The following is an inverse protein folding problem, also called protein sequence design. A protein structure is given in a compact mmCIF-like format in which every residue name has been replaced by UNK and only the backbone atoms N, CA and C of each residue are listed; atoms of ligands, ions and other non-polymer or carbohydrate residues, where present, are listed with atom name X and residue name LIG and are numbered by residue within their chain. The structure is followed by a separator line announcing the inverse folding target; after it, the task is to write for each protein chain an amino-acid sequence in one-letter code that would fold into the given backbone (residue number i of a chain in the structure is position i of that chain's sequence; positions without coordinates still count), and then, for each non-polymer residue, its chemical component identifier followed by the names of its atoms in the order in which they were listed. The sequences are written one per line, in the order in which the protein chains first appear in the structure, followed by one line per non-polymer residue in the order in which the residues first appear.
data_IF_391724965082
#
_entry.id   IF_391724965082
#
_cell.length_a   1.000
_cell.length_b   1.000
_cell.length_c   1.000
_cell.angle_alpha   90.00
_cell.angle_beta   90.00
_cell.angle_gamma   90.00
#
_symmetry.space_group_name_H-M   'P 1'
#
loop_
_entity.id
_entity.type
_entity.pdbx_description
1 polymer ?
#
# COMPACT_ATOMS: atom_id res chain seq x y z
N UNK A 1 -28.90 -53.83 -38.57
CA UNK A 1 -29.60 -55.13 -36.93
C UNK A 1 -30.61 -55.37 -37.13
N UNK A 2 -30.35 -56.89 -36.86
CA UNK A 2 -32.28 -57.31 -37.15
C UNK A 2 -33.25 -57.25 -35.84
N UNK A 3 -32.34 -56.47 -34.66
CA UNK A 3 -33.14 -56.00 -33.35
C UNK A 3 -32.43 -54.78 -33.19
N UNK A 4 -33.45 -54.09 -32.58
CA UNK A 4 -32.98 -53.04 -31.54
C UNK A 4 -31.78 -53.34 -31.16
N UNK A 5 -30.78 -51.91 -31.23
CA UNK A 5 -29.47 -51.82 -30.56
C UNK A 5 -29.70 -50.94 -29.52
N UNK A 6 -29.26 -50.89 -28.03
CA UNK A 6 -29.70 -49.88 -27.06
C UNK A 6 -28.39 -50.03 -26.55
N UNK A 7 -27.45 -48.68 -26.05
CA UNK A 7 -26.23 -48.33 -25.12
C UNK A 7 -26.60 -47.38 -24.34
N UNK A 8 -26.14 -47.04 -23.53
CA UNK A 8 -26.18 -46.29 -22.26
C UNK A 8 -24.98 -45.40 -22.77
N UNK A 9 -25.13 -44.57 -22.19
CA UNK A 9 -24.01 -43.20 -21.93
C UNK A 9 -24.45 -42.20 -20.58
N UNK A 10 -23.10 -41.94 -20.34
CA UNK A 10 -22.73 -41.62 -19.27
C UNK A 10 -22.41 -39.94 -19.53
N UNK A 11 -22.52 -38.87 -18.89
CA UNK A 11 -22.02 -37.46 -19.35
C UNK A 11 -20.85 -36.96 -18.15
N UNK A 12 -19.81 -36.73 -18.77
CA UNK A 12 -19.13 -35.94 -17.63
C UNK A 12 -18.38 -35.31 -18.07
N UNK A 13 -16.79 -34.43 -17.65
CA UNK A 13 -16.14 -33.44 -17.87
C UNK A 13 -15.87 -32.04 -16.92
N UNK A 14 -15.63 -31.29 -17.55
CA UNK A 14 -15.60 -30.18 -16.64
C UNK A 14 -16.77 -29.25 -16.78
N UNK A 15 -17.12 -29.42 -18.09
CA UNK A 15 -18.48 -28.20 -18.27
C UNK A 15 -19.67 -29.08 -17.06
N UNK A 16 -20.54 -28.08 -16.66
CA UNK A 16 -21.74 -28.29 -15.56
C UNK A 16 -22.92 -28.71 -16.63
N UNK A 17 -23.71 -29.67 -16.53
CA UNK A 17 -24.81 -29.79 -17.30
C UNK A 17 -26.15 -29.05 -16.74
N UNK A 18 -27.17 -29.58 -16.97
CA UNK A 18 -28.13 -28.88 -16.50
C UNK A 18 -28.60 -27.62 -17.21
N UNK A 19 -28.28 -27.23 -18.03
CA UNK A 19 -28.85 -25.78 -18.46
C UNK A 19 -27.94 -24.49 -17.96
N UNK A 20 -26.76 -24.97 -17.35
CA UNK A 20 -25.67 -23.83 -17.05
C UNK A 20 -25.02 -23.72 -18.07
N UNK A 21 -23.70 -24.78 -18.30
CA UNK A 21 -23.03 -24.41 -19.53
C UNK A 21 -23.41 -25.23 -20.83
N UNK A 22 -24.39 -26.23 -20.55
CA UNK A 22 -24.97 -27.35 -22.09
C UNK A 22 -25.91 -27.56 -21.38
N UNK A 23 -26.77 -28.62 -22.22
CA UNK A 23 -28.23 -29.98 -21.87
C UNK A 23 -27.88 -31.27 -22.28
N UNK A 24 -27.49 -31.68 -21.49
CA UNK A 24 -27.38 -33.23 -22.13
C UNK A 24 -27.45 -34.19 -20.32
N UNK A 25 -28.42 -34.85 -20.17
CA UNK A 25 -28.43 -35.72 -19.22
C UNK A 25 -27.46 -37.05 -19.45
N UNK A 26 -27.26 -37.77 -18.28
CA UNK A 26 -27.08 -39.57 -18.62
C UNK A 26 -28.39 -40.23 -19.31
N UNK A 27 -28.22 -40.91 -20.36
CA UNK A 27 -29.60 -41.64 -20.76
C UNK A 27 -29.28 -43.05 -21.48
N UNK A 28 -30.28 -43.78 -22.07
CA UNK A 28 -29.54 -44.93 -23.11
C UNK A 28 -30.25 -43.99 -24.21
N UNK A 29 -29.19 -44.34 -25.35
CA UNK A 29 -29.32 -44.54 -27.33
C UNK A 29 -30.06 -45.66 -27.50
N UNK A 30 -30.97 -45.47 -28.46
CA UNK A 30 -31.52 -46.87 -29.28
C UNK A 30 -31.84 -46.49 -30.84
N UNK A 31 -30.85 -47.15 -31.37
CA UNK A 31 -31.26 -47.41 -32.94
C UNK A 31 -31.80 -48.64 -32.96
N UNK A 32 -32.87 -48.32 -33.81
CA UNK A 32 -33.81 -48.90 -34.23
C UNK A 32 -33.49 -50.43 -35.37
N UNK A 33 -34.13 -51.47 -35.31
CA UNK A 33 -34.07 -51.97 -36.92
C UNK A 33 -33.67 -51.98 -37.59
N UNK A 34 -32.85 -52.03 -38.42
CA UNK A 34 -32.63 -51.48 -40.27
C UNK A 34 -31.52 -50.40 -40.32
N UNK A 35 -31.73 -49.76 -38.96
CA UNK A 35 -30.79 -48.27 -38.95
C UNK A 35 -29.21 -48.85 -38.56
N UNK A 36 -28.25 -48.24 -39.23
CA UNK A 36 -26.72 -48.43 -38.78
C UNK A 36 -26.09 -47.15 -37.80
N UNK A 37 -26.84 -46.13 -37.40
CA UNK A 37 -26.57 -45.04 -36.80
C UNK A 37 -27.27 -44.36 -35.48
N UNK A 38 -27.07 -43.96 -34.93
CA UNK A 38 -28.04 -43.02 -33.73
C UNK A 38 -26.92 -41.56 -33.16
N UNK A 39 -27.79 -40.53 -32.83
CA UNK A 39 -27.35 -39.43 -32.42
C UNK A 39 -27.57 -39.34 -30.86
N UNK A 40 -26.66 -38.81 -30.12
CA UNK A 40 -26.68 -38.15 -29.12
C UNK A 40 -26.17 -36.78 -29.16
N UNK A 41 -27.20 -35.79 -28.72
CA UNK A 41 -27.30 -34.18 -28.86
C UNK A 41 -26.85 -33.69 -27.62
N UNK A 42 -25.55 -32.95 -27.74
CA UNK A 42 -25.16 -31.56 -26.70
C UNK A 42 -26.66 -30.76 -27.28
N UNK A 43 -27.04 -29.85 -26.07
CA UNK A 43 -27.87 -28.58 -26.38
C UNK A 43 -27.60 -27.33 -25.45
N UNK A 44 -28.39 -26.21 -25.83
CA UNK A 44 -27.87 -25.08 -25.01
C UNK A 44 -26.91 -24.96 -24.52
N UNK A 45 -25.91 -24.76 -25.43
CA UNK A 45 -24.35 -24.53 -25.20
C UNK A 45 -24.51 -22.91 -24.93
N UNK A 46 -24.47 -22.90 -23.84
CA UNK A 46 -24.31 -21.37 -22.75
C UNK A 46 -23.36 -20.51 -23.40
N UNK A 47 -23.48 -19.15 -23.84
CA UNK A 47 -22.13 -18.04 -23.84
C UNK A 47 -22.41 -17.33 -22.83
N UNK A 48 -21.86 -16.79 -22.06
CA UNK A 48 -21.87 -15.87 -21.45
C UNK A 48 -20.68 -14.63 -21.09
N UNK A 49 -20.16 -13.89 -20.41
CA UNK A 49 -19.37 -12.97 -20.31
C UNK A 49 -18.16 -12.90 -19.42
N UNK A 50 -18.26 -14.59 -18.81
CA UNK A 50 -16.99 -14.42 -18.08
C UNK A 50 -15.83 -15.14 -18.88
N UNK A 51 -14.42 -14.68 -19.07
CA UNK A 51 -13.41 -15.37 -19.22
C UNK A 51 -13.25 -16.42 -17.84
N UNK A 52 -13.13 -17.38 -18.78
CA UNK A 52 -13.13 -18.82 -18.32
C UNK A 52 -11.96 -19.70 -18.82
N UNK A 53 -11.69 -21.02 -18.18
CA UNK A 53 -11.08 -21.90 -18.72
C UNK A 53 -11.73 -22.72 -19.75
N UNK A 54 -10.85 -23.33 -21.22
CA UNK A 54 -11.67 -23.75 -22.04
C UNK A 54 -12.60 -25.53 -21.31
N UNK A 55 -13.79 -25.77 -21.19
CA UNK A 55 -14.36 -26.55 -20.57
C UNK A 55 -14.53 -28.14 -21.36
N UNK A 56 -14.96 -29.11 -20.94
CA UNK A 56 -15.49 -30.75 -21.96
C UNK A 56 -16.52 -31.02 -21.34
N UNK A 57 -17.44 -31.80 -22.38
CA UNK A 57 -18.31 -32.52 -21.99
C UNK A 57 -17.64 -33.77 -22.62
N UNK A 58 -18.23 -34.70 -21.75
CA UNK A 58 -17.16 -35.85 -22.01
C UNK A 58 -18.07 -37.10 -21.64
N UNK A 59 -18.78 -38.07 -22.92
CA UNK A 59 -19.85 -38.83 -23.33
C UNK A 59 -19.05 -40.35 -23.39
N UNK A 60 -19.31 -41.35 -22.49
CA UNK A 60 -19.30 -42.41 -22.27
C UNK A 60 -20.08 -43.52 -22.66
N UNK A 61 -19.83 -44.39 -23.26
CA UNK A 61 -20.54 -45.60 -24.18
C UNK A 61 -20.66 -46.46 -23.01
N UNK A 62 -21.53 -47.69 -22.74
CA UNK A 62 -21.55 -48.46 -22.02
C UNK A 62 -22.57 -49.65 -22.34
N UNK A 63 -22.68 -51.06 -21.27
CA UNK A 63 -23.94 -51.28 -21.47
C UNK A 63 -24.63 -51.87 -22.78
N UNK A 64 -23.82 -52.06 -23.74
CA UNK A 64 -24.64 -52.17 -24.79
C UNK A 64 -25.58 -53.66 -25.05
N UNK A 65 -26.60 -53.53 -25.70
CA UNK A 65 -27.63 -54.94 -26.03
C UNK A 65 -27.40 -55.02 -27.38
N UNK A 66 -27.45 -55.97 -27.69
CA UNK A 66 -27.77 -56.62 -29.27
C UNK A 66 -26.31 -56.56 -30.25
N UNK A 67 -25.57 -55.79 -29.52
CA UNK A 67 -23.75 -55.21 -29.89
C UNK A 67 -22.80 -55.12 -29.10
N UNK A 68 -21.93 -54.90 -29.83
CA UNK A 68 -20.47 -54.88 -28.59
C UNK A 68 -19.73 -53.46 -28.92
N UNK A 69 -19.29 -52.85 -27.79
CA UNK A 69 -18.15 -51.68 -28.01
C UNK A 69 -17.41 -51.84 -28.53
N UNK A 70 -17.04 -50.82 -29.17
CA UNK A 70 -15.80 -50.79 -30.20
C UNK A 70 -14.63 -50.35 -29.46
N UNK A 71 -13.96 -50.09 -29.29
CA UNK A 71 -12.47 -49.25 -29.26
C UNK A 71 -12.80 -47.49 -28.69
N UNK A 72 -13.52 -47.23 -29.78
CA UNK A 72 -13.64 -45.83 -29.35
C UNK A 72 -15.05 -45.44 -28.73
N UNK A 73 -15.15 -45.62 -28.04
CA UNK A 73 -16.44 -45.37 -26.91
C UNK A 73 -16.57 -44.51 -25.93
N UNK A 74 -15.83 -43.34 -25.87
CA UNK A 74 -15.03 -42.22 -25.37
C UNK A 74 -15.09 -40.93 -26.61
N UNK A 75 -16.45 -40.16 -26.50
CA UNK A 75 -16.10 -39.06 -26.98
C UNK A 75 -16.25 -37.65 -26.03
N UNK A 76 -15.24 -36.91 -26.87
CA UNK A 76 -14.56 -35.63 -26.25
C UNK A 76 -15.63 -34.18 -26.95
N UNK A 77 -16.37 -33.25 -26.03
CA UNK A 77 -16.60 -32.06 -26.76
C UNK A 77 -15.83 -31.18 -26.08
N UNK A 78 -15.16 -30.13 -26.43
CA UNK A 78 -14.70 -28.97 -26.04
C UNK A 78 -15.70 -27.72 -25.87
N UNK A 79 -16.19 -26.55 -25.09
CA UNK A 79 -17.00 -25.95 -25.12
C UNK A 79 -15.34 -24.92 -25.07
N UNK A 80 -15.05 -24.22 -25.99
CA UNK A 80 -14.16 -23.09 -25.67
C UNK A 80 -14.50 -21.63 -25.59
N UNK A 81 -13.64 -21.39 -24.87
CA UNK A 81 -14.37 -19.62 -24.05
C UNK A 81 -13.75 -18.82 -25.04
N UNK A 82 -14.39 -17.61 -25.11
CA UNK A 82 -14.36 -16.33 -26.30
C UNK A 82 -14.51 -15.27 -25.40
N UNK A 83 -14.43 -14.89 -24.68
CA UNK A 83 -14.32 -14.01 -23.87
C UNK A 83 -12.74 -13.59 -23.64
N UNK A 84 -12.60 -12.23 -23.34
CA UNK A 84 -11.57 -11.20 -23.23
C UNK A 84 -10.81 -11.28 -21.55
N UNK A 85 -10.14 -11.40 -21.46
CA UNK A 85 -9.35 -11.03 -19.87
C UNK A 85 -9.61 -10.06 -19.46
N UNK A 86 -10.26 -9.54 -18.59
CA UNK A 86 -10.35 -8.18 -17.85
C UNK A 86 -8.96 -7.58 -17.15
N UNK A 87 -9.47 -6.48 -17.17
CA UNK A 87 -8.73 -5.04 -16.84
C UNK A 87 -8.59 -5.20 -15.19
N UNK A 88 -7.40 -4.76 -14.87
CA UNK A 88 -7.06 -4.85 -12.94
C UNK A 88 -6.46 -3.58 -13.27
N UNK A 89 -6.61 -2.06 -12.23
CA UNK A 89 -6.44 -1.22 -12.17
C UNK A 89 -6.96 -0.89 -10.72
N UNK A 90 -6.09 0.31 -10.17
CA UNK A 90 -6.91 1.25 -8.79
C UNK A 90 -7.94 1.78 -9.05
N UNK A 91 -8.84 1.52 -8.19
CA UNK A 91 -9.98 2.16 -8.06
C UNK A 91 -9.75 4.23 -8.06
N UNK A 92 -8.78 4.22 -7.15
CA UNK A 92 -8.29 5.72 -6.85
C UNK A 92 -6.81 5.96 -7.40
N UNK A 93 -6.30 6.71 -7.80
CA UNK A 93 -4.76 6.56 -8.22
C UNK A 93 -3.95 7.07 -6.82
N UNK A 94 -4.79 8.11 -5.99
CA UNK A 94 -3.76 8.58 -5.21
C UNK A 94 -4.91 8.82 -3.65
N UNK A 95 -4.51 9.39 -2.31
CA UNK A 95 -4.68 9.84 -1.38
C UNK A 95 -3.80 10.28 -0.58
N UNK A 96 -4.81 10.57 0.96
CA UNK A 96 -3.33 11.25 1.72
C UNK A 96 -3.78 11.27 3.41
N UNK A 97 -3.00 11.29 4.24
CA UNK A 97 -3.49 11.33 5.62
C UNK A 97 -2.18 11.72 6.14
N UNK A 98 -2.84 11.99 7.64
CA UNK A 98 -1.67 12.93 8.78
C UNK A 98 -1.36 11.70 9.31
N UNK A 99 -0.59 11.78 10.38
CA UNK A 99 -0.05 10.81 11.05
C UNK A 99 -0.10 10.92 12.27
N UNK A 100 -0.53 10.09 13.74
CA UNK A 100 -0.89 8.35 12.98
C UNK A 100 -2.06 8.30 12.44
N UNK A 101 -2.32 7.41 11.05
CA UNK A 101 -3.27 7.20 10.82
C UNK A 101 -3.78 5.63 11.14
N UNK A 102 -4.81 5.20 11.20
CA UNK A 102 -5.48 3.78 10.84
C UNK A 102 -5.34 3.36 9.62
N UNK A 103 -5.19 1.76 9.53
CA UNK A 103 -5.31 0.95 8.38
C UNK A 103 -5.58 1.62 7.02
N UNK A 104 -5.18 1.59 6.01
CA UNK A 104 -6.07 1.78 4.64
C UNK A 104 -5.80 1.03 3.63
N UNK A 105 -6.92 1.04 3.57
CA UNK A 105 -7.05 0.11 2.67
C UNK A 105 -7.66 0.28 1.40
N UNK A 106 -6.56 0.38 0.31
CA UNK A 106 -6.40 0.42 -0.83
C UNK A 106 -7.23 -0.65 -1.94
N UNK A 107 -8.37 -0.13 -3.09
CA UNK A 107 -9.22 -1.04 -3.62
C UNK A 107 -8.46 -1.18 -4.96
N UNK A 108 -8.63 -2.54 -5.56
CA UNK A 108 -8.38 -2.92 -6.69
C UNK A 108 -9.48 -3.31 -7.78
N UNK A 109 -9.97 -2.52 -8.60
CA UNK A 109 -11.01 -3.28 -9.45
C UNK A 109 -10.59 -3.82 -10.73
N UNK A 110 -11.73 -4.34 -10.88
CA UNK A 110 -11.22 -5.42 -12.40
C UNK A 110 -12.82 -5.17 -12.88
N UNK A 111 -12.16 -4.64 -14.24
CA UNK A 111 -13.36 -4.46 -15.08
C UNK A 111 -14.69 -5.53 -15.38
N UNK A 112 -14.66 -6.29 -14.92
CA UNK A 112 -15.67 -7.16 -15.19
C UNK A 112 -15.06 -8.52 -14.34
N UNK A 113 -16.09 -9.32 -13.94
CA UNK A 113 -15.80 -11.01 -12.85
C UNK A 113 -15.41 -11.73 -14.05
N UNK A 114 -14.25 -12.91 -13.30
CA UNK A 114 -13.90 -13.68 -14.01
C UNK A 114 -14.05 -14.93 -13.73
N UNK A 115 -13.98 -16.06 -13.91
CA UNK A 115 -14.83 -17.57 -13.64
C UNK A 115 -13.00 -18.06 -12.99
N UNK A 116 -12.28 -17.18 -13.16
CA UNK A 116 -10.63 -17.58 -12.97
C UNK A 116 -10.32 -16.43 -11.81
N UNK A 117 -9.30 -17.28 -11.04
CA UNK A 117 -8.51 -16.41 -9.63
C UNK A 117 -7.70 -15.32 -10.48
N UNK A 118 -7.29 -14.50 -10.45
CA UNK A 118 -7.20 -13.31 -10.72
C UNK A 118 -5.82 -13.15 -9.51
N UNK A 119 -4.50 -12.77 -10.21
CA UNK A 119 -3.30 -12.36 -9.27
C UNK A 119 -3.10 -11.27 -9.66
N UNK A 120 -2.21 -10.11 -9.31
CA UNK A 120 -1.37 -9.28 -9.73
C UNK A 120 0.06 -8.59 -8.69
N UNK A 121 1.12 -8.80 -8.95
CA UNK A 121 1.98 -8.34 -8.11
C UNK A 121 2.03 -7.06 -7.84
N UNK A 122 2.27 -6.49 -6.54
CA UNK A 122 2.32 -5.08 -5.94
C UNK A 122 3.87 -4.81 -5.53
N UNK A 123 4.82 -3.25 -5.78
CA UNK A 123 6.02 -3.29 -5.39
C UNK A 123 5.98 -1.63 -4.67
N UNK A 124 6.23 -1.82 -3.68
CA UNK A 124 6.11 -0.16 -3.33
C UNK A 124 7.57 0.62 -3.47
N UNK A 125 7.40 1.73 -3.47
CA UNK A 125 8.84 3.06 -3.63
C UNK A 125 7.99 3.99 -3.22
N UNK A 126 8.89 4.92 -3.37
CA UNK A 126 8.66 6.38 -2.48
C UNK A 126 9.55 7.11 -1.46
N UNK A 127 8.98 7.97 -0.83
CA UNK A 127 10.06 8.38 -0.07
C UNK A 127 9.79 7.93 1.38
N UNK A 128 8.86 7.41 1.89
CA UNK A 128 8.62 7.30 3.10
C UNK A 128 9.28 5.60 3.10
N UNK A 129 9.74 5.37 4.24
CA UNK A 129 10.41 4.38 5.12
C UNK A 129 9.65 2.57 5.70
N UNK A 130 9.58 1.99 4.69
CA UNK A 130 9.14 0.97 5.16
C UNK A 130 9.62 0.16 6.29
N UNK A 131 8.85 -1.32 6.57
CA UNK A 131 9.41 -2.02 7.50
C UNK A 131 9.37 -1.67 9.01
N UNK A 132 8.38 -0.74 9.30
CA UNK A 132 7.85 -0.09 11.07
C UNK A 132 8.41 1.24 10.97
N UNK A 133 9.51 1.98 10.21
CA UNK A 133 9.28 3.39 10.03
C UNK A 133 7.99 4.35 10.46
N UNK A 134 7.53 4.24 8.90
CA UNK A 134 6.48 5.16 8.70
C UNK A 134 5.26 4.19 7.93
N UNK A 135 5.37 3.11 7.80
CA UNK A 135 4.62 2.44 7.78
C UNK A 135 5.09 0.50 7.93
N UNK A 136 4.22 -0.35 7.60
CA UNK A 136 4.36 -1.62 7.76
C UNK A 136 3.60 -2.27 6.52
N UNK A 137 4.26 -2.31 5.31
CA UNK A 137 3.89 -2.84 4.34
C UNK A 137 4.73 -3.57 3.14
N UNK A 138 5.16 -4.82 2.57
CA UNK A 138 6.04 -5.14 1.89
C UNK A 138 5.31 -5.34 0.89
N UNK A 139 6.28 -5.51 -0.49
CA UNK A 139 5.84 -6.04 -2.49
C UNK A 139 5.19 -7.37 -1.64
N UNK A 140 4.25 -7.49 -2.64
CA UNK A 140 3.40 -8.90 -2.36
C UNK A 140 2.71 -9.12 -3.39
N UNK A 141 1.63 -10.40 -3.53
CA UNK A 141 1.33 -10.58 -4.58
C UNK A 141 -0.61 -9.96 -4.45
N UNK A 142 -1.24 -9.55 -4.69
CA UNK A 142 -2.92 -9.56 -4.48
C UNK A 142 -3.29 -10.82 -5.44
N UNK A 143 -4.29 -11.20 -4.54
CA UNK A 143 -5.40 -12.23 -4.85
C UNK A 143 -6.50 -11.93 -5.06
N UNK A 144 -7.23 -11.97 -6.03
CA UNK A 144 -8.95 -11.93 -6.47
C UNK A 144 -9.55 -13.10 -6.80
N UNK A 145 -10.71 -13.82 -6.00
CA UNK A 145 -10.78 -14.96 -6.16
C UNK A 145 -12.01 -14.65 -7.14
N UNK A 146 -11.98 -16.19 -8.10
CA UNK A 146 -12.95 -16.40 -9.42
C UNK A 146 -14.42 -15.82 -8.62
N UNK A 147 -14.98 -15.11 -9.35
CA UNK A 147 -16.22 -14.52 -9.40
C UNK A 147 -16.49 -13.36 -8.53
N UNK A 148 -14.89 -12.93 -8.14
CA UNK A 148 -15.42 -11.24 -7.53
C UNK A 148 -14.86 -10.23 -8.63
N UNK A 149 -14.93 -9.08 -8.09
CA UNK A 149 -14.40 -7.95 -9.04
C UNK A 149 -13.87 -7.02 -8.30
N UNK A 150 -13.28 -7.19 -6.94
CA UNK A 150 -12.55 -6.24 -6.27
C UNK A 150 -11.52 -6.76 -5.77
N UNK A 151 -10.06 -6.24 -5.11
CA UNK A 151 -9.29 -7.04 -3.94
C UNK A 151 -9.05 -5.53 -3.13
N UNK A 152 -8.29 -5.60 -1.99
CA UNK A 152 -7.56 -4.60 -1.61
C UNK A 152 -6.27 -5.11 -0.99
N UNK A 153 -5.45 -4.17 -1.58
CA UNK A 153 -3.96 -3.75 -0.71
C UNK A 153 -4.10 -3.02 0.76
N UNK A 154 -3.90 -3.36 1.64
CA UNK A 154 -4.06 -2.93 3.38
C UNK A 154 -2.59 -2.46 3.85
N UNK A 155 -2.69 -1.48 3.82
CA UNK A 155 -1.35 -0.44 4.99
C UNK A 155 -1.67 -0.56 6.20
N UNK A 156 -0.95 -1.29 6.90
CA UNK A 156 -1.80 -1.75 8.42
C UNK A 156 -2.05 -0.26 9.20
N UNK A 157 -1.45 0.69 9.13
CA UNK A 157 -1.24 2.03 9.63
C UNK A 157 -0.35 2.31 8.91
N UNK A 158 -0.38 3.72 9.08
CA UNK A 158 0.71 5.18 9.53
C UNK A 158 1.42 5.46 10.60
N UNK A 159 2.40 5.34 10.84
CA UNK A 159 3.16 5.27 12.33
C UNK A 159 3.37 6.73 12.22
N UNK A 160 3.80 7.01 13.58
CA UNK A 160 4.09 8.39 13.99
C UNK A 160 4.99 8.44 15.60
N UNK A 161 5.99 9.42 15.16
CA UNK A 161 7.28 9.65 16.08
C UNK A 161 7.23 11.08 16.07
N UNK A 162 8.57 11.63 16.99
CA UNK A 162 8.39 13.06 17.10
C UNK A 162 9.39 13.78 16.70
N UNK A 163 9.79 13.30 15.16
CA UNK A 163 10.59 13.86 13.84
C UNK A 163 10.13 14.81 13.31
N UNK A 164 10.47 15.61 12.85
CA UNK A 164 9.97 16.36 12.26
C UNK A 164 10.44 16.53 10.80
N UNK A 165 9.86 16.40 9.91
CA UNK A 165 9.94 15.63 8.54
C UNK A 165 9.02 16.75 7.48
N UNK A 166 9.33 16.26 5.99
CA UNK A 166 8.44 16.43 4.83
C UNK A 166 7.62 15.56 4.71
N UNK A 167 6.41 16.12 4.13
CA UNK A 167 5.46 15.52 3.22
C UNK A 167 6.40 14.32 3.05
N UNK A 168 5.62 13.09 2.99
CA UNK A 168 6.24 11.57 2.47
C UNK A 168 5.25 10.99 1.54
N UNK A 169 5.55 10.24 0.68
CA UNK A 169 4.88 9.02 -0.37
C UNK A 169 5.45 7.88 0.12
N UNK A 170 4.10 6.97 -0.29
CA UNK A 170 4.08 5.73 -0.62
C UNK A 170 3.64 5.04 -1.86
N UNK A 171 4.47 4.81 -2.75
CA UNK A 171 3.40 4.85 -4.40
C UNK A 171 3.59 3.21 -4.29
N UNK A 172 2.69 2.41 -5.01
CA UNK A 172 2.26 1.23 -4.92
C UNK A 172 2.24 1.07 -6.75
N UNK A 173 2.80 0.21 -7.42
CA UNK A 173 3.08 -0.15 -8.64
C UNK A 173 2.28 -0.99 -9.19
N UNK A 174 1.29 -1.66 -10.05
CA UNK A 174 0.80 -3.08 -10.27
C UNK A 174 1.79 -3.28 -11.27
N UNK A 175 2.07 -4.91 -11.31
CA UNK A 175 2.94 -5.85 -12.15
C UNK A 175 2.42 -7.50 -12.45
N UNK A 176 2.51 -8.07 -13.45
CA UNK A 176 2.87 -9.02 -13.78
C UNK A 176 1.42 -9.93 -13.42
N UNK A 177 0.11 -9.27 -14.01
CA UNK A 177 -1.24 -9.90 -13.69
C UNK A 177 -1.32 -11.28 -14.48
N UNK A 178 -1.61 -12.13 -13.60
CA UNK A 178 -2.66 -12.97 -13.87
C UNK A 178 -3.85 -13.38 -14.20
N UNK A 179 -4.46 -13.80 -15.17
CA UNK A 179 -5.47 -14.12 -15.56
C UNK A 179 -6.47 -12.68 -16.07
N UNK A 180 -6.13 -11.59 -15.89
CA UNK A 180 -6.00 -10.21 -16.49
C UNK A 180 -5.32 -9.33 -17.07
N UNK A 181 -5.36 -8.10 -17.88
CA UNK A 181 -4.67 -6.97 -18.38
C UNK A 181 -4.24 -5.96 -17.40
N UNK A 182 -3.58 -5.79 -17.05
CA UNK A 182 -2.88 -3.97 -16.61
C UNK A 182 -3.57 -3.19 -17.67
N UNK A 183 -4.76 -2.54 -16.95
CA UNK A 183 -5.47 -1.56 -17.47
C UNK A 183 -4.16 0.11 -17.33
N UNK A 184 -4.86 1.49 -17.59
CA UNK A 184 -3.97 2.31 -17.30
C UNK A 184 -3.93 2.91 -15.74
N UNK A 185 -4.77 2.66 -14.82
CA UNK A 185 -4.51 3.30 -13.55
C UNK A 185 -3.78 2.23 -12.63
N UNK A 186 -2.50 1.80 -12.60
CA UNK A 186 -1.76 0.96 -12.14
C UNK A 186 -0.76 1.37 -11.15
N UNK A 187 -0.61 2.59 -10.97
CA UNK A 187 0.47 3.17 -10.18
C UNK A 187 -0.24 4.07 -9.13
N UNK A 188 -0.64 3.73 -8.03
CA UNK A 188 -1.13 4.57 -6.57
C UNK A 188 -0.46 5.42 -5.78
N UNK A 189 -0.49 6.47 -5.57
CA UNK A 189 0.65 7.58 -4.59
C UNK A 189 -0.47 7.43 -2.94
N UNK A 190 -0.16 7.34 -2.26
CA UNK A 190 -0.44 7.90 -0.51
C UNK A 190 0.42 8.29 -0.10
N UNK A 191 -0.06 10.08 0.18
CA UNK A 191 0.73 11.28 0.57
C UNK A 191 0.76 10.90 2.20
N UNK A 192 1.70 10.86 2.87
CA UNK A 192 1.77 10.67 4.13
C UNK A 192 2.07 12.30 4.65
N UNK A 193 1.39 13.40 5.61
CA UNK A 193 1.42 14.48 5.91
C UNK A 193 1.97 14.90 7.27
N UNK A 194 3.71 15.64 6.75
CA UNK A 194 3.92 15.89 8.13
C UNK A 194 2.85 16.65 8.91
N UNK A 195 3.36 16.25 10.34
CA UNK A 195 2.30 17.15 11.40
C UNK A 195 3.19 17.15 12.97
N UNK A 196 4.71 17.02 12.42
CA UNK A 196 5.39 17.24 13.60
C UNK A 196 6.23 19.18 13.06
N UNK A 197 6.45 19.92 14.13
CA UNK A 197 6.58 20.78 13.77
C UNK A 197 8.00 20.61 14.41
N UNK A 198 9.22 21.26 13.70
CA UNK A 198 10.31 21.39 14.58
C UNK A 198 10.37 21.78 15.61
N UNK A 199 10.57 20.79 16.80
CA UNK A 199 10.09 21.07 18.09
C UNK A 199 11.34 21.70 19.26
N UNK A 200 11.96 21.63 18.57
CA UNK A 200 13.47 22.83 18.56
C UNK A 200 13.13 23.77 18.67
N UNK A 201 12.71 24.31 19.90
CA UNK A 201 12.97 26.35 19.85
C UNK A 201 13.96 26.91 19.04
N UNK A 202 13.12 28.29 18.13
CA UNK A 202 14.03 28.88 17.14
C UNK A 202 14.18 30.54 18.39
N UNK A 203 15.29 30.78 18.08
CA UNK A 203 15.53 31.95 18.64
C UNK A 203 15.26 33.44 18.28
N UNK A 204 13.93 33.85 18.51
CA UNK A 204 13.74 35.05 17.65
C UNK A 204 13.98 36.56 17.95
N UNK A 205 14.57 36.90 19.03
CA UNK A 205 15.41 37.63 19.88
C UNK A 205 16.19 37.51 21.01
N UNK A 206 17.39 38.46 20.81
CA UNK A 206 17.93 38.72 22.21
C UNK A 206 17.79 40.55 22.54
N UNK A 207 17.82 40.49 23.42
CA UNK A 207 18.17 41.63 24.24
C UNK A 207 19.29 42.01 26.12
N UNK A 208 20.41 42.21 25.73
CA UNK A 208 20.46 43.17 24.44
C UNK A 208 20.70 42.54 22.85
N UNK A 209 20.07 43.87 22.16
CA UNK A 209 20.69 43.12 20.41
C UNK A 209 22.02 42.93 19.96
N UNK A 210 21.87 41.70 19.24
CA UNK A 210 23.96 41.40 18.57
C UNK A 210 24.28 42.73 18.43
N UNK A 211 26.01 43.01 18.65
CA UNK A 211 26.29 44.10 18.07
C UNK A 211 26.53 45.05 18.89
N UNK A 212 25.13 45.27 20.17
CA UNK A 212 24.48 46.36 21.04
C UNK A 212 25.89 47.09 21.20
N UNK A 213 26.52 48.34 21.78
CA UNK A 213 27.56 49.10 22.42
C UNK A 213 26.78 49.65 23.32
N UNK A 214 28.13 49.81 24.49
CA UNK A 214 27.22 50.78 25.60
C UNK A 214 26.38 50.16 26.45
N UNK A 215 25.99 48.52 26.51
CA UNK A 215 25.22 48.12 27.21
C UNK A 215 25.58 48.38 28.91
N UNK A 216 24.81 48.24 29.76
CA UNK A 216 24.97 48.64 31.20
C UNK A 216 26.11 47.33 31.80
N UNK A 217 26.69 47.36 32.82
CA UNK A 217 27.27 45.89 33.43
C UNK A 217 26.74 45.69 33.92
N UNK A 218 25.64 45.91 34.23
CA UNK A 218 24.44 44.95 35.34
C UNK A 218 23.32 44.61 34.33
N UNK A 219 23.07 44.54 32.93
CA UNK A 219 22.34 44.06 31.83
C UNK A 219 22.25 42.13 32.02
N UNK A 220 21.18 42.18 32.16
CA UNK A 220 20.58 40.46 32.12
C UNK A 220 21.05 40.63 30.53
N UNK A 221 21.17 38.80 29.68
CA UNK A 221 20.90 38.58 28.46
C UNK A 221 19.17 37.98 28.64
N UNK A 222 18.34 38.59 27.93
CA UNK A 222 17.40 37.89 27.64
C UNK A 222 17.11 37.17 26.05
N UNK A 223 17.24 36.21 26.15
CA UNK A 223 16.66 35.16 25.15
C UNK A 223 15.17 34.94 24.59
N UNK A 224 14.62 35.45 23.71
CA UNK A 224 13.16 35.15 23.37
C UNK A 224 13.11 34.14 22.45
N UNK A 225 12.38 33.00 22.56
CA UNK A 225 12.12 31.82 21.77
C UNK A 225 10.61 31.96 21.04
N UNK A 226 10.29 30.79 20.33
CA UNK A 226 8.93 30.95 19.29
C UNK A 226 8.38 29.56 20.11
N UNK A 227 9.21 29.06 21.15
CA UNK A 227 8.60 28.18 22.20
C UNK A 227 9.01 27.93 23.28
N UNK A 228 8.47 27.66 24.41
CA UNK A 228 9.14 27.02 25.78
C UNK A 228 10.51 26.23 25.37
N UNK A 229 11.44 26.89 26.36
CA UNK A 229 12.99 26.38 26.42
C UNK A 229 12.88 25.30 27.30
N UNK A 230 13.58 24.07 27.62
CA UNK A 230 13.73 23.20 28.63
C UNK A 230 15.31 23.51 29.09
N UNK A 231 15.22 23.74 29.91
CA UNK A 231 17.29 23.94 30.47
C UNK A 231 17.28 23.09 31.10
N UNK A 232 17.35 21.13 30.89
CA UNK A 232 17.58 20.17 31.97
C UNK A 232 19.18 19.63 31.47
N UNK A 233 19.83 20.31 30.40
CA UNK A 233 21.26 19.85 30.09
C UNK A 233 21.66 20.79 29.01
N UNK A 234 22.73 21.36 28.67
CA UNK A 234 23.72 22.01 27.69
C UNK A 234 24.32 22.82 28.39
N UNK A 235 24.84 23.66 27.55
CA UNK A 235 25.88 24.76 27.74
C UNK A 235 25.55 26.20 26.72
N UNK A 236 25.51 27.24 27.53
CA UNK A 236 25.29 28.63 26.90
C UNK A 236 25.92 29.22 26.40
N UNK A 237 26.76 29.22 25.56
CA UNK A 237 28.36 29.79 25.09
C UNK A 237 28.00 31.29 25.28
N UNK A 238 28.52 32.54 26.05
CA UNK A 238 28.49 33.98 25.19
C UNK A 238 30.06 34.50 24.86
N UNK A 239 29.86 34.84 23.79
CA UNK A 239 31.27 35.38 23.63
C UNK A 239 31.35 36.12 22.02
N UNK A 240 32.77 36.34 21.52
CA UNK A 240 32.66 37.23 20.51
C UNK A 240 33.33 36.22 19.10
N UNK A 241 33.36 36.62 18.14
CA UNK A 241 33.09 35.54 16.57
C UNK A 241 34.38 34.69 16.79
N UNK A 242 35.47 34.78 17.62
CA UNK A 242 37.11 34.17 17.16
C UNK A 242 37.00 33.17 18.05
N UNK A 243 35.70 32.30 18.36
CA UNK A 243 36.05 30.46 19.06
C UNK A 243 36.55 30.43 20.10
N UNK A 244 36.31 31.55 21.18
CA UNK A 244 36.88 31.42 22.40
C UNK A 244 35.43 32.27 23.01
N UNK A 245 34.97 31.03 23.81
CA UNK A 245 33.50 31.82 24.84
C UNK A 245 34.57 32.73 25.71
N UNK A 246 33.79 34.34 26.16
CA UNK A 246 34.35 34.94 26.87
C UNK A 246 33.52 34.62 28.51
N UNK A 247 32.05 33.33 28.44
CA UNK A 247 31.55 32.99 29.34
C UNK A 247 30.77 31.74 28.46
N UNK A 248 30.95 30.88 29.94
CA UNK A 248 30.25 29.71 29.10
C UNK A 248 29.35 29.21 30.61
N UNK A 249 27.54 29.02 30.52
CA UNK A 249 26.92 28.69 31.73
C UNK A 249 26.33 27.01 31.49
N UNK A 250 26.97 26.06 31.96
CA UNK A 250 26.28 24.76 31.74
C UNK A 250 25.03 24.66 32.56
N UNK A 251 24.02 23.93 32.34
CA UNK A 251 22.78 23.93 32.77
C UNK A 251 22.60 22.61 33.53
N UNK A 252 21.76 22.42 34.26
CA UNK A 252 21.09 24.08 34.81
C UNK A 252 21.59 24.55 35.47
N UNK A 253 21.85 25.96 35.79
CA UNK A 253 22.40 26.72 36.31
C UNK A 253 21.64 28.25 37.12
N UNK A 254 21.61 28.19 38.30
CA UNK A 254 20.62 29.35 39.17
C UNK A 254 20.95 30.32 38.69
N UNK A 255 21.72 30.99 38.00
CA UNK A 255 21.45 32.20 37.14
C UNK A 255 21.27 32.27 35.69
N UNK A 256 20.57 30.69 35.07
CA UNK A 256 19.49 31.05 34.00
C UNK A 256 17.77 30.84 34.44
N UNK A 257 17.06 31.61 34.64
CA UNK A 257 15.79 31.76 34.80
C UNK A 257 14.77 31.62 33.70
N UNK A 258 13.58 31.35 33.49
CA UNK A 258 12.71 31.07 32.49
C UNK A 258 11.99 29.85 32.06
N UNK A 259 13.20 29.05 32.52
CA UNK A 259 13.00 27.41 32.02
C UNK A 259 11.75 27.10 31.91
N UNK A 260 11.50 26.59 31.33
CA UNK A 260 9.69 26.06 30.17
C UNK A 260 9.13 27.13 29.89
N UNK A 261 9.62 28.19 29.78
CA UNK A 261 8.79 29.20 29.03
C UNK A 261 9.79 29.85 27.52
N UNK A 262 8.85 30.44 26.90
CA UNK A 262 9.33 31.25 25.56
C UNK A 262 10.89 32.31 25.75
N UNK A 263 11.11 33.27 27.11
CA UNK A 263 11.79 33.67 27.80
C UNK A 263 12.32 33.10 28.56
N UNK A 264 14.39 33.21 28.28
CA UNK A 264 14.43 32.66 29.02
C UNK A 264 15.65 34.02 29.71
N UNK A 265 16.03 33.94 30.58
CA UNK A 265 17.06 35.05 31.30
C UNK A 265 18.14 34.91 31.36
N UNK A 266 19.38 35.50 31.28
CA UNK A 266 20.53 35.01 31.99
C UNK A 266 21.29 36.41 32.98
N UNK A 267 20.83 35.97 34.14
CA UNK A 267 21.41 37.01 35.32
C UNK A 267 23.33 36.82 35.07
N UNK A 268 23.79 37.80 34.47
CA UNK A 268 25.11 37.76 34.50
C UNK A 268 25.89 38.38 35.71
N UNK A 269 27.19 37.43 35.80
CA UNK A 269 27.95 38.21 37.61
C UNK A 269 28.57 39.21 36.90
N UNK A 270 28.23 40.65 37.77
CA UNK A 270 29.29 41.78 37.39
C UNK A 270 30.67 41.69 36.98
N UNK A 271 30.96 40.03 37.08
CA UNK A 271 32.38 39.99 36.82
C UNK A 271 33.67 40.09 35.36
N UNK A 272 31.59 40.18 34.48
CA UNK A 272 32.43 39.36 33.47
C UNK A 272 32.38 40.61 32.09
N UNK A 273 31.74 41.99 32.72
CA UNK A 273 32.19 43.41 32.29
C UNK A 273 33.55 43.80 32.73
N UNK A 274 33.87 43.42 33.80
CA UNK A 274 35.40 44.07 34.15
C UNK A 274 36.68 43.88 33.69
N UNK A 275 36.43 42.25 33.02
CA UNK A 275 37.63 41.63 32.17
C UNK A 275 38.34 42.97 30.66
N UNK A 276 36.97 43.34 30.23
CA UNK A 276 36.63 44.10 28.84
C UNK A 276 37.00 45.51 28.98
N UNK A 277 36.86 45.91 30.27
CA UNK A 277 37.08 47.71 30.51
C UNK A 277 38.39 47.94 31.05
N UNK A 278 39.40 46.71 31.04
CA UNK A 278 40.55 46.76 31.32
C UNK A 278 41.84 46.96 30.68
N UNK A 279 41.19 46.23 29.27
CA UNK A 279 42.09 46.60 27.79
C UNK A 279 41.78 47.47 27.37
N UNK A 280 40.56 48.24 27.22
CA UNK A 280 40.21 49.85 26.28
C UNK A 280 41.62 50.64 27.27
N UNK A 281 41.63 50.08 28.90
CA UNK A 281 42.69 51.37 29.32
C UNK A 281 44.16 51.33 28.85
N UNK A 282 44.74 50.62 27.85
CA UNK A 282 46.03 50.01 28.05
C UNK A 282 45.94 50.60 26.04
N UNK A 283 45.42 51.01 25.57
CA UNK A 283 45.62 51.69 24.52
C UNK A 283 45.60 53.03 24.72
N UNK A 284 46.56 53.82 25.40
CA UNK A 284 46.89 55.17 24.97
C UNK A 284 48.17 55.08 24.45
#
# INVERSE_FOLDING_TARGET
PRLDVTVDYVVTGTATGSGQDYTLADGTLSISSGETSGTVTITDIVDDLFDEDNETVIVTLSNPSNATLGSDNVHTYTINDNDNSPTIDFNIISSKSDEPSPSINITVDVSQTSGREISVDYELTGTATGSGTDYNLENGTLIIDAGENTGFITIPGILDDDIAEEDETIIISLSNPTNAILGDDRIYTHTILANDDDKRPFLISTNPKDDSTRVPIDSDIILTFDKAVNCESGTINIGSENNSPAFAVSLPNEIVTGCGTEIITINLPCLLYTSDAADEQQRV
#
